data_IF_789510278039
#
_entry.id   IF_789510278039
#
_cell.length_a   1.000
_cell.length_b   1.000
_cell.length_c   1.000
_cell.angle_alpha   90.00
_cell.angle_beta   90.00
_cell.angle_gamma   90.00
#
_symmetry.space_group_name_H-M   'P 1'
#
loop_
_entity.id
_entity.type
_entity.pdbx_description
1 polymer ?
#
# COMPACT_ATOMS: atom_id res chain seq x y z
N UNK A 1 -10.95 -92.26 -11.79
CA UNK A 1 -11.41 -92.84 -13.49
C UNK A 1 -11.15 -92.04 -14.44
N UNK A 2 -10.75 -92.51 -15.45
CA UNK A 2 -10.80 -91.97 -16.58
C UNK A 2 -10.78 -90.11 -16.98
N UNK A 3 -9.92 -89.48 -18.14
CA UNK A 3 -9.40 -89.97 -19.07
C UNK A 3 -8.71 -88.51 -19.09
N UNK A 4 -7.10 -88.42 -19.77
CA UNK A 4 -6.97 -88.41 -21.40
C UNK A 4 -7.32 -87.68 -22.33
N UNK A 5 -6.93 -86.76 -22.78
CA UNK A 5 -6.76 -86.03 -24.10
C UNK A 5 -5.38 -85.08 -24.21
N UNK A 6 -3.80 -85.41 -24.27
CA UNK A 6 -3.48 -85.05 -25.71
C UNK A 6 -3.52 -83.87 -25.94
N UNK A 7 -2.51 -83.34 -26.83
CA UNK A 7 -1.33 -83.56 -27.36
C UNK A 7 -0.66 -82.01 -28.18
N UNK A 8 -0.03 -81.70 -28.17
CA UNK A 8 1.46 -81.90 -29.15
C UNK A 8 1.74 -80.04 -29.49
N UNK A 9 3.29 -79.81 -29.02
CA UNK A 9 4.31 -80.03 -29.29
C UNK A 9 4.49 -78.67 -30.44
N UNK A 10 5.89 -77.90 -30.31
CA UNK A 10 7.28 -77.84 -30.09
C UNK A 10 7.77 -77.09 -29.95
N UNK A 11 8.59 -75.83 -29.25
CA UNK A 11 10.13 -76.53 -28.98
C UNK A 11 11.18 -75.90 -28.51
N UNK A 12 11.97 -76.30 -27.81
CA UNK A 12 13.30 -76.23 -26.55
C UNK A 12 14.41 -76.16 -27.41
N UNK A 13 15.49 -75.70 -27.08
CA UNK A 13 15.97 -74.72 -25.96
C UNK A 13 17.67 -74.03 -26.34
N UNK A 14 17.87 -73.71 -25.28
CA UNK A 14 19.79 -73.45 -24.69
C UNK A 14 20.05 -71.95 -25.05
N UNK A 15 20.96 -71.60 -24.18
CA UNK A 15 21.48 -71.57 -22.57
C UNK A 15 21.95 -70.46 -22.18
N UNK A 16 22.52 -69.87 -20.90
CA UNK A 16 23.18 -69.49 -20.87
C UNK A 16 24.48 -68.50 -21.30
N UNK A 17 24.53 -67.40 -20.73
CA UNK A 17 25.86 -66.82 -19.47
C UNK A 17 25.67 -65.11 -18.64
N UNK A 18 25.85 -64.84 -18.05
CA UNK A 18 26.08 -64.06 -17.37
C UNK A 18 27.47 -63.42 -17.55
N UNK A 19 28.72 -62.95 -17.33
CA UNK A 19 28.85 -62.38 -16.12
C UNK A 19 29.44 -60.71 -16.01
N UNK A 20 29.82 -59.70 -15.17
CA UNK A 20 29.84 -58.90 -14.70
C UNK A 20 30.61 -57.92 -15.15
N UNK A 21 30.39 -56.68 -14.80
CA UNK A 21 30.86 -55.42 -14.94
C UNK A 21 31.89 -54.84 -15.28
N UNK A 22 32.08 -53.46 -15.65
CA UNK A 22 32.97 -52.38 -15.37
C UNK A 22 32.40 -51.07 -15.09
N UNK A 23 32.89 -50.29 -14.46
CA UNK A 23 32.02 -49.29 -13.79
C UNK A 23 32.75 -48.20 -14.93
N UNK A 24 32.47 -47.49 -16.21
CA UNK A 24 32.92 -46.51 -16.40
C UNK A 24 32.80 -45.44 -16.07
N UNK A 25 33.39 -44.14 -15.57
CA UNK A 25 33.73 -42.90 -14.94
C UNK A 25 33.24 -41.93 -16.05
N UNK A 26 32.03 -40.97 -15.72
CA UNK A 26 31.84 -39.98 -16.68
C UNK A 26 32.90 -38.83 -16.38
N UNK A 27 33.35 -38.43 -17.74
CA UNK A 27 34.49 -37.84 -17.89
C UNK A 27 33.38 -36.42 -18.66
N UNK A 28 33.91 -35.17 -17.78
CA UNK A 28 33.45 -33.60 -18.19
C UNK A 28 33.42 -33.34 -19.44
N UNK A 29 34.18 -33.75 -20.41
CA UNK A 29 34.04 -33.60 -21.77
C UNK A 29 32.83 -33.99 -22.52
N UNK A 30 32.60 -35.53 -22.18
CA UNK A 30 31.41 -36.08 -23.02
C UNK A 30 30.42 -35.23 -23.04
N UNK A 31 29.93 -33.99 -21.99
CA UNK A 31 28.53 -33.85 -21.22
C UNK A 31 28.33 -32.37 -22.26
N UNK A 32 29.88 -31.64 -22.79
CA UNK A 32 30.20 -30.05 -23.21
C UNK A 32 29.70 -30.75 -25.38
N UNK A 33 29.87 -31.99 -25.36
CA UNK A 33 29.26 -32.41 -26.88
C UNK A 33 27.95 -33.22 -27.14
N UNK A 34 27.52 -32.87 -26.16
CA UNK A 34 26.35 -33.81 -26.83
C UNK A 34 24.63 -32.80 -27.50
N UNK A 35 23.98 -33.09 -28.39
CA UNK A 35 23.17 -31.95 -28.82
C UNK A 35 21.97 -31.77 -27.63
N UNK A 36 21.77 -30.25 -27.81
CA UNK A 36 20.82 -29.75 -26.72
C UNK A 36 19.36 -30.38 -27.02
N UNK A 37 18.79 -30.89 -26.05
CA UNK A 37 17.90 -31.58 -25.98
C UNK A 37 16.86 -30.23 -25.66
N UNK A 38 15.95 -30.14 -26.65
CA UNK A 38 14.55 -29.24 -26.78
C UNK A 38 14.64 -28.79 -25.05
N UNK A 39 14.08 -27.95 -24.34
CA UNK A 39 13.77 -27.47 -23.06
C UNK A 39 12.45 -27.36 -23.53
N UNK A 40 11.39 -27.91 -23.18
CA UNK A 40 9.51 -27.16 -23.02
C UNK A 40 9.84 -26.12 -22.42
N UNK A 41 8.96 -25.06 -23.34
CA UNK A 41 8.94 -23.53 -23.43
C UNK A 41 8.26 -23.21 -22.03
N UNK A 42 9.10 -22.40 -20.90
CA UNK A 42 8.02 -22.20 -19.91
C UNK A 42 6.64 -21.16 -20.63
N UNK A 43 5.84 -21.01 -20.16
CA UNK A 43 4.51 -20.63 -20.54
C UNK A 43 4.23 -19.35 -20.59
N UNK A 44 4.46 -18.86 -21.54
CA UNK A 44 4.21 -17.38 -22.30
C UNK A 44 2.83 -17.25 -21.58
N UNK A 45 3.50 -16.30 -20.41
CA UNK A 45 1.79 -15.35 -20.18
C UNK A 45 1.80 -14.49 -21.44
N UNK A 46 0.83 -14.93 -21.96
CA UNK A 46 0.47 -13.72 -22.95
C UNK A 46 -0.55 -12.90 -22.29
N UNK A 47 0.25 -11.81 -22.11
CA UNK A 47 -0.18 -9.93 -22.13
C UNK A 47 -1.67 -9.75 -21.92
N UNK A 48 -2.24 -9.23 -20.39
CA UNK A 48 -2.90 -7.99 -20.48
C UNK A 48 -2.62 -7.12 -19.39
N UNK A 49 -2.80 -5.98 -19.52
CA UNK A 49 -2.69 -4.76 -20.68
C UNK A 49 -2.04 -3.96 -20.87
N UNK A 50 -1.86 -3.42 -21.76
CA UNK A 50 -1.47 -2.09 -22.43
C UNK A 50 -0.56 -1.62 -21.24
N UNK A 51 0.72 -1.51 -21.56
CA UNK A 51 2.18 -0.16 -21.06
C UNK A 51 0.91 0.80 -21.07
N UNK A 52 0.34 1.40 -19.66
CA UNK A 52 -0.81 2.82 -20.03
C UNK A 52 0.55 3.34 -20.65
N UNK A 53 -0.39 4.57 -21.46
CA UNK A 53 0.02 5.55 -21.95
C UNK A 53 1.25 6.39 -21.43
N UNK A 54 2.56 5.80 -22.48
CA UNK A 54 3.96 6.97 -21.47
C UNK A 54 3.06 8.55 -20.36
N UNK A 55 2.81 9.33 -21.70
CA UNK A 55 2.69 9.97 -21.13
C UNK A 55 0.94 10.43 -20.12
N UNK A 56 0.41 9.71 -19.82
CA UNK A 56 -0.83 9.88 -19.10
C UNK A 56 -0.11 10.31 -17.49
N UNK A 57 -0.20 12.12 -17.56
CA UNK A 57 -0.08 12.69 -16.07
C UNK A 57 -0.43 11.78 -14.89
N UNK A 58 -1.47 10.97 -14.89
CA UNK A 58 -2.03 10.19 -14.05
C UNK A 58 -1.11 9.07 -13.72
N UNK A 59 -0.15 9.03 -14.36
CA UNK A 59 1.09 7.67 -14.21
C UNK A 59 1.83 8.39 -13.30
N UNK A 60 1.74 9.34 -12.42
CA UNK A 60 3.14 10.06 -12.09
C UNK A 60 3.34 9.06 -10.36
N UNK A 61 2.34 8.11 -9.98
CA UNK A 61 3.36 7.29 -9.02
C UNK A 61 4.08 5.94 -9.42
N UNK A 62 3.80 5.90 -10.70
CA UNK A 62 4.30 4.35 -10.91
C UNK A 62 5.69 4.47 -11.06
N UNK A 63 6.35 5.26 -10.63
CA UNK A 63 7.95 5.61 -10.86
C UNK A 63 8.25 5.00 -9.46
N UNK A 64 7.21 5.31 -8.24
CA UNK A 64 7.88 5.13 -7.03
C UNK A 64 7.63 3.51 -6.59
N UNK A 65 6.68 3.17 -7.39
CA UNK A 65 6.11 1.79 -7.42
C UNK A 65 7.44 0.39 -7.54
N UNK A 66 7.77 1.46 -8.81
CA UNK A 66 8.58 0.48 -10.02
C UNK A 66 10.40 0.80 -9.35
N UNK A 67 10.21 1.88 -9.35
CA UNK A 67 11.85 1.76 -9.22
C UNK A 67 12.32 3.03 -7.54
N UNK A 68 11.63 2.68 -6.51
CA UNK A 68 11.89 3.29 -5.43
C UNK A 68 13.25 3.16 -4.84
N UNK A 69 14.04 2.96 -4.81
CA UNK A 69 15.59 3.06 -4.48
C UNK A 69 16.31 4.14 -5.35
N UNK A 70 15.54 4.20 -6.35
CA UNK A 70 16.13 5.61 -7.39
C UNK A 70 15.88 6.79 -6.59
N UNK A 71 14.86 6.98 -5.79
CA UNK A 71 14.60 8.46 -4.98
C UNK A 71 14.74 8.15 -3.81
N UNK A 72 14.97 9.72 -2.99
CA UNK A 72 15.97 9.88 -1.96
C UNK A 72 14.86 9.01 -0.24
N UNK A 73 15.20 9.57 0.49
CA UNK A 73 14.46 9.26 1.99
C UNK A 73 13.90 10.04 2.15
N UNK A 74 13.77 11.59 1.64
CA UNK A 74 13.00 12.12 1.73
C UNK A 74 11.59 12.15 0.57
N UNK A 75 11.73 11.38 0.19
CA UNK A 75 10.38 11.44 -0.88
C UNK A 75 10.29 9.82 -0.86
N UNK A 76 10.90 8.89 -0.71
CA UNK A 76 10.42 7.31 -0.25
C UNK A 76 10.99 6.98 1.30
N UNK A 77 9.91 7.19 2.38
CA UNK A 77 10.35 7.00 3.30
C UNK A 77 10.72 5.59 3.89
N UNK A 78 9.65 4.65 3.03
CA UNK A 78 9.95 3.16 3.38
C UNK A 78 9.42 2.71 2.08
N UNK A 79 10.22 1.35 1.68
CA UNK A 79 9.97 0.77 0.90
C UNK A 79 10.15 -1.10 1.23
N UNK A 80 9.47 -1.86 0.70
CA UNK A 80 9.29 -3.27 0.90
C UNK A 80 8.67 -4.16 -0.56
N UNK A 81 8.86 -4.98 -0.71
CA UNK A 81 8.37 -5.96 -1.69
C UNK A 81 6.73 -6.38 -2.30
N UNK A 82 6.09 -5.28 -0.86
CA UNK A 82 4.78 -5.38 -1.30
C UNK A 82 4.22 -4.39 -1.10
N UNK A 83 4.75 -3.10 -0.45
CA UNK A 83 4.14 -1.83 -0.39
C UNK A 83 5.25 -0.55 -0.49
N UNK A 84 5.36 0.99 -1.08
CA UNK A 84 6.01 1.83 -1.06
C UNK A 84 5.81 2.51 -0.47
N UNK A 85 6.09 3.62 0.49
CA UNK A 85 5.75 4.48 1.70
C UNK A 85 6.01 5.79 1.25
N UNK A 86 5.34 6.88 0.47
CA UNK A 86 5.77 8.22 -0.01
C UNK A 86 5.61 9.43 0.50
N UNK A 87 5.99 10.58 0.82
CA UNK A 87 5.30 11.40 1.15
C UNK A 87 4.71 12.07 -0.46
N UNK A 88 3.47 12.39 0.07
CA UNK A 88 2.69 13.05 -1.40
C UNK A 88 3.29 14.33 -2.01
N UNK A 89 3.78 14.30 -2.96
CA UNK A 89 4.21 15.88 -3.43
C UNK A 89 3.73 17.09 -3.13
N UNK A 90 2.21 16.85 -2.98
CA UNK A 90 1.35 18.80 -3.03
C UNK A 90 0.26 17.78 -1.73
N UNK A 91 0.98 18.14 -0.59
CA UNK A 91 0.71 17.88 1.18
C UNK A 91 -0.78 18.37 1.10
N UNK A 92 -1.87 17.90 1.98
CA UNK A 92 -3.05 18.71 2.35
C UNK A 92 -3.17 18.87 3.57
N UNK A 93 -2.41 18.30 4.69
CA UNK A 93 -2.12 18.95 6.01
C UNK A 93 -0.51 18.36 5.89
N UNK A 94 -0.31 19.35 7.26
CA UNK A 94 1.22 18.82 7.94
C UNK A 94 2.31 17.59 7.67
N UNK A 95 1.41 16.65 7.78
CA UNK A 95 2.15 15.28 7.34
C UNK A 95 1.30 14.62 6.63
N UNK A 96 0.77 14.34 5.47
CA UNK A 96 0.78 13.52 4.15
C UNK A 96 1.63 12.75 3.49
N UNK A 97 1.09 11.55 3.64
CA UNK A 97 1.66 10.11 3.05
C UNK A 97 0.93 9.66 1.72
N UNK A 98 1.48 8.64 1.30
CA UNK A 98 0.84 7.86 0.19
C UNK A 98 1.25 6.27 0.48
N UNK A 99 0.59 5.30 1.01
CA UNK A 99 1.43 3.65 0.52
C UNK A 99 0.47 3.22 -0.55
N UNK A 100 1.70 3.04 -1.28
CA UNK A 100 1.49 2.32 -2.46
C UNK A 100 1.80 1.08 -2.63
N UNK A 101 0.75 0.18 -2.88
CA UNK A 101 1.16 -1.43 -2.86
C UNK A 101 1.86 -1.48 -4.26
N UNK A 102 2.87 -2.46 -4.28
CA UNK A 102 3.34 -3.18 -5.58
C UNK A 102 2.83 -4.25 -6.09
N UNK A 103 1.75 -4.88 -6.30
CA UNK A 103 0.83 -5.66 -6.41
C UNK A 103 0.61 -5.48 -7.76
N UNK A 104 0.84 -6.08 -9.23
CA UNK A 104 0.79 -5.57 -10.27
C UNK A 104 -1.02 -5.96 -10.83
N UNK A 105 -1.69 -6.12 -9.87
CA UNK A 105 -2.91 -7.30 -9.95
C UNK A 105 -4.03 -6.49 -9.42
N UNK A 106 -2.88 -5.30 -8.51
CA UNK A 106 -4.29 -4.60 -7.75
C UNK A 106 -3.64 -2.65 -7.86
N UNK A 107 -2.44 -2.76 -8.20
CA UNK A 107 -2.10 -1.27 -8.71
C UNK A 107 -3.40 -0.45 -9.40
N UNK A 108 -3.54 -0.78 -10.40
CA UNK A 108 -4.51 -0.71 -11.29
C UNK A 108 -6.23 -0.41 -11.16
N UNK A 109 -6.23 -1.09 -9.83
CA UNK A 109 -7.74 -1.41 -9.87
C UNK A 109 -8.56 -0.07 -8.96
N UNK A 110 -10.22 -0.19 -9.37
CA UNK A 110 -10.42 1.02 -8.63
C UNK A 110 -10.27 0.48 -7.00
N UNK A 111 -10.20 1.62 -6.21
CA UNK A 111 -9.47 1.24 -4.89
C UNK A 111 -10.48 0.37 -3.83
N UNK A 112 -12.40 0.71 -4.33
CA UNK A 112 -12.62 -0.31 -3.80
C UNK A 112 -13.02 -1.48 -3.74
N UNK A 113 -12.70 -1.84 -5.40
CA UNK A 113 -12.95 -3.49 -5.18
C UNK A 113 -11.45 -3.92 -5.30
N UNK A 114 -10.38 -3.44 -5.32
CA UNK A 114 -8.93 -3.83 -4.57
C UNK A 114 -9.11 -4.22 -3.31
N UNK A 115 -9.64 -3.45 -2.04
CA UNK A 115 -9.36 -3.59 -0.72
C UNK A 115 -11.11 -4.48 -0.43
N UNK A 116 -11.45 -5.36 -1.41
CA UNK A 116 -12.72 -6.26 -1.44
C UNK A 116 -11.93 -7.70 -1.25
N UNK A 117 -11.00 -7.74 -1.20
CA UNK A 117 -10.03 -8.92 -1.57
C UNK A 117 -8.93 -8.97 0.38
N UNK A 118 -9.83 -9.91 0.82
CA UNK A 118 -9.47 -9.91 2.46
C UNK A 118 -7.86 -9.95 3.02
N UNK A 119 -7.38 -10.89 2.39
CA UNK A 119 -5.80 -11.19 2.03
C UNK A 119 -5.08 -9.68 1.50
N UNK A 120 -5.49 -9.21 0.67
CA UNK A 120 -4.78 -8.12 0.41
C UNK A 120 -5.53 -6.76 1.65
N UNK A 121 -6.46 -6.64 1.90
CA UNK A 121 -7.16 -5.41 2.95
C UNK A 121 -6.28 -5.66 4.38
N UNK A 122 -5.99 -7.10 4.94
CA UNK A 122 -4.96 -6.97 5.61
C UNK A 122 -3.63 -7.06 6.30
N UNK A 123 -3.32 -7.02 4.63
CA UNK A 123 -1.85 -7.08 4.22
C UNK A 123 -1.52 -5.22 4.40
N UNK A 124 -2.37 -4.82 3.62
CA UNK A 124 -2.49 -3.23 3.82
C UNK A 124 -2.44 -2.49 5.01
N UNK A 125 -3.98 -2.82 5.69
CA UNK A 125 -4.09 -2.87 7.47
C UNK A 125 -2.52 -2.81 8.19
N UNK A 126 -1.78 -3.50 7.89
CA UNK A 126 -0.79 -4.36 8.64
C UNK A 126 0.24 -3.07 8.20
N UNK A 127 0.48 -3.19 7.20
CA UNK A 127 1.37 -1.57 6.37
C UNK A 127 0.98 -0.53 6.95
N UNK A 128 -0.07 -0.11 6.74
CA UNK A 128 -0.64 1.33 7.33
C UNK A 128 -0.75 1.66 8.68
N UNK A 129 -0.84 0.58 9.34
CA UNK A 129 -0.34 0.91 11.02
C UNK A 129 1.10 1.53 11.39
N UNK A 130 1.70 0.41 10.28
CA UNK A 130 3.14 0.91 10.42
C UNK A 130 3.60 2.44 9.81
N UNK A 131 3.17 2.22 8.72
CA UNK A 131 3.31 3.88 8.46
C UNK A 131 2.71 5.05 9.06
N UNK A 132 1.97 4.69 9.84
CA UNK A 132 1.07 5.27 11.32
C UNK A 132 2.15 6.29 11.96
N UNK A 133 2.92 4.97 12.38
CA UNK A 133 3.61 4.78 13.69
C UNK A 133 4.80 6.05 13.21
N UNK A 134 5.35 5.91 11.67
CA UNK A 134 6.42 6.48 11.29
C UNK A 134 5.87 7.82 10.94
N UNK A 135 4.64 8.14 10.23
CA UNK A 135 3.61 9.48 10.49
C UNK A 135 3.79 10.52 11.84
N UNK A 136 3.51 9.29 12.80
CA UNK A 136 3.19 10.15 14.39
C UNK A 136 3.97 10.38 14.66
N UNK A 137 5.38 9.55 14.21
CA UNK A 137 7.02 10.17 14.82
C UNK A 137 7.71 11.46 14.37
N UNK A 138 7.09 11.55 13.10
CA UNK A 138 7.06 13.05 11.99
C UNK A 138 6.87 14.27 12.28
N UNK A 139 4.96 13.56 12.68
CA UNK A 139 4.25 14.67 13.69
C UNK A 139 4.96 14.93 14.73
N UNK A 140 4.79 14.39 15.90
CA UNK A 140 5.83 14.53 16.73
C UNK A 140 6.47 15.55 16.44
N UNK A 141 7.87 15.21 15.93
CA UNK A 141 9.06 16.20 15.48
C UNK A 141 8.59 17.45 15.18
N UNK A 142 7.40 17.58 14.36
CA UNK A 142 7.37 18.93 14.15
C UNK A 142 6.41 19.81 15.17
N UNK A 143 5.81 19.20 15.76
CA UNK A 143 4.57 19.89 16.61
C UNK A 143 4.88 19.91 18.50
N UNK A 144 5.44 18.49 18.81
CA UNK A 144 6.04 18.38 20.03
C UNK A 144 6.73 19.99 21.02
N UNK A 145 7.76 20.67 20.07
CA UNK A 145 8.01 21.83 20.53
C UNK A 145 7.31 22.72 21.13
N UNK A 146 5.87 22.51 20.59
CA UNK A 146 4.57 23.88 20.98
C UNK A 146 3.66 23.46 21.43
N UNK A 147 3.82 21.92 21.64
CA UNK A 147 2.53 21.44 22.50
C UNK A 147 2.87 21.54 24.34
N UNK A 148 1.68 21.95 24.46
CA UNK A 148 1.80 21.67 26.12
C UNK A 148 2.14 20.50 26.78
N UNK A 149 0.83 19.45 26.31
CA UNK A 149 1.14 17.93 26.49
C UNK A 149 2.64 17.34 26.47
N UNK A 150 3.59 18.20 25.49
CA UNK A 150 4.61 17.25 25.47
C UNK A 150 5.47 17.99 26.27
N UNK A 151 5.73 19.05 26.93
CA UNK A 151 6.76 19.59 27.95
C UNK A 151 7.06 19.44 29.04
N UNK A 152 5.94 18.39 29.67
CA UNK A 152 6.72 17.65 30.66
C UNK A 152 7.40 16.65 29.97
N UNK A 153 7.38 15.60 29.72
CA UNK A 153 8.17 14.89 28.38
C UNK A 153 9.60 15.29 27.79
N UNK A 154 9.61 16.58 27.23
CA UNK A 154 10.70 16.60 26.62
C UNK A 154 11.84 17.68 27.72
N UNK A 155 11.31 18.22 28.77
CA UNK A 155 11.89 18.51 29.95
C UNK A 155 12.83 17.29 30.71
N UNK A 156 11.67 16.24 30.98
CA UNK A 156 12.66 15.02 31.38
C UNK A 156 13.55 14.29 30.53
N UNK A 157 13.36 14.54 28.79
CA UNK A 157 14.42 14.03 28.23
C UNK A 157 15.30 14.86 27.97
N UNK A 158 15.37 16.11 28.43
CA UNK A 158 16.63 16.91 28.45
C UNK A 158 17.31 17.33 29.51
N UNK A 159 16.77 16.95 30.55
CA UNK A 159 17.35 16.84 32.38
C UNK A 159 18.93 15.65 32.00
N UNK A 160 19.93 16.56 32.96
CA UNK A 160 20.84 15.92 32.88
C UNK A 160 21.34 14.64 33.63
N UNK A 161 19.42 14.22 34.54
CA UNK A 161 19.42 13.05 35.41
C UNK A 161 18.09 12.48 34.78
N UNK A 162 17.84 11.83 33.31
CA UNK A 162 16.14 11.40 32.89
C UNK A 162 16.02 10.34 33.66
N UNK A 163 14.82 10.39 33.75
CA UNK A 163 14.21 9.33 34.91
C UNK A 163 13.95 8.28 34.22
N UNK A 164 13.96 6.83 34.62
CA UNK A 164 13.89 5.85 33.47
C UNK A 164 12.81 5.60 33.07
N UNK A 165 11.46 6.00 33.71
CA UNK A 165 10.28 6.45 32.97
C UNK A 165 9.98 7.34 32.51
N UNK A 166 9.80 7.97 31.25
CA UNK A 166 9.35 9.20 30.90
C UNK A 166 8.06 9.58 30.74
N UNK A 167 7.75 10.64 30.99
CA UNK A 167 5.74 10.96 31.37
C UNK A 167 5.23 10.41 29.73
N UNK A 168 3.88 10.30 30.16
CA UNK A 168 2.99 10.35 28.79
C UNK A 168 3.14 11.86 27.85
N UNK A 169 3.55 11.49 26.58
CA UNK A 169 3.32 12.34 26.13
C UNK A 169 1.74 12.65 24.84
N UNK A 170 1.67 13.39 24.28
CA UNK A 170 0.44 13.17 23.21
C UNK A 170 0.75 11.91 22.48
N UNK A 171 -0.07 11.49 22.34
CA UNK A 171 -0.70 10.21 21.41
C UNK A 171 -0.75 10.86 19.94
N UNK A 172 -0.01 11.02 18.82
CA UNK A 172 0.44 11.82 17.52
C UNK A 172 -0.11 10.82 16.69
N UNK A 173 -0.37 9.39 17.12
CA UNK A 173 -1.09 8.43 16.01
C UNK A 173 -2.44 8.68 15.94
N UNK A 174 -3.27 9.19 16.97
CA UNK A 174 -4.52 9.41 16.82
C UNK A 174 -4.82 10.56 16.19
N UNK A 175 -3.87 11.45 15.40
CA UNK A 175 -4.51 12.39 14.73
C UNK A 175 -4.37 12.30 13.48
N UNK A 176 -4.14 10.93 13.24
CA UNK A 176 -4.57 10.33 11.19
C UNK A 176 -5.15 9.89 11.42
N UNK A 177 -5.51 9.96 9.40
CA UNK A 177 -6.83 9.53 9.07
C UNK A 177 -5.99 8.97 8.13
N UNK A 178 -6.45 7.35 7.95
CA UNK A 178 -5.99 6.49 7.05
C UNK A 178 -7.30 5.44 6.17
N UNK A 179 -7.19 5.50 4.76
CA UNK A 179 -7.88 5.49 3.79
C UNK A 179 -7.99 5.62 2.72
N UNK A 180 -8.86 6.30 1.68
CA UNK A 180 -8.15 6.24 0.15
C UNK A 180 -9.48 6.98 -0.35
N UNK A 181 -9.30 7.73 -1.07
CA UNK A 181 -10.65 8.58 -1.94
C UNK A 181 -11.33 7.55 -3.32
N UNK A 182 -12.68 7.99 -2.75
CA UNK A 182 -13.70 6.79 -3.64
C UNK A 182 -13.48 6.64 -5.21
N UNK A 183 -13.33 8.18 -5.68
CA UNK A 183 -12.63 7.95 -7.11
C UNK A 183 -11.11 8.61 -7.02
N UNK A 184 -9.85 8.20 -7.14
CA UNK A 184 -8.78 8.60 -7.25
C UNK A 184 -8.46 9.21 -8.09
N UNK A 185 -7.33 10.50 -7.90
CA UNK A 185 -7.05 11.28 -8.76
C UNK A 185 -5.94 10.79 -10.10
N UNK A 186 -5.17 9.79 -9.06
CA UNK A 186 -4.15 9.01 -9.61
C UNK A 186 -4.66 7.83 -10.23
N UNK A 187 -3.89 7.33 -11.12
CA UNK A 187 -4.42 5.60 -11.81
C UNK A 187 -3.86 4.84 -10.74
N UNK A 188 -2.78 4.77 -10.30
CA UNK A 188 -2.24 3.76 -9.17
C UNK A 188 -2.95 3.14 -7.64
N UNK A 189 -3.73 2.81 -7.00
CA UNK A 189 -4.06 2.56 -5.71
C UNK A 189 -3.11 3.26 -5.06
N UNK A 190 -3.42 4.10 -4.01
CA UNK A 190 -3.10 4.92 -2.92
C UNK A 190 -3.86 4.84 -1.86
N UNK A 191 -3.58 4.30 -0.43
CA UNK A 191 -3.50 4.90 0.85
C UNK A 191 -3.04 5.93 1.12
N UNK A 192 -3.91 6.81 1.77
CA UNK A 192 -3.82 8.68 2.01
C UNK A 192 -3.35 8.04 3.73
N UNK A 193 -2.26 8.57 3.98
CA UNK A 193 -1.89 8.51 5.63
C UNK A 193 -2.02 10.34 5.68
N UNK A 194 -3.09 10.89 6.47
CA UNK A 194 -2.69 12.12 6.22
C UNK A 194 -3.32 12.87 7.71
N UNK A 195 -2.58 13.61 8.40
CA UNK A 195 -2.83 14.23 9.74
C UNK A 195 -4.03 15.27 9.46
N UNK A 196 -4.65 15.60 9.99
CA UNK A 196 -6.30 15.66 10.41
C UNK A 196 -6.47 17.62 10.55
N UNK A 197 -5.25 18.50 10.78
CA UNK A 197 -5.11 19.56 10.83
C UNK A 197 -5.35 20.41 9.45
N UNK A 198 -5.27 19.62 7.96
CA UNK A 198 -6.22 20.52 7.40
C UNK A 198 -5.04 21.68 6.54
N UNK A 199 -3.47 21.70 7.42
CA UNK A 199 -2.91 23.01 7.37
C UNK A 199 -2.06 22.91 5.95
N UNK A 200 -2.27 23.52 4.92
CA UNK A 200 -1.45 23.48 3.68
C UNK A 200 -1.46 24.48 2.85
N UNK A 201 -0.42 25.05 2.47
CA UNK A 201 -0.68 26.02 1.20
C UNK A 201 -0.57 25.38 -0.28
N UNK A 202 -0.56 24.26 0.07
CA UNK A 202 -1.22 23.08 -1.80
C UNK A 202 -2.71 22.88 -1.42
N UNK A 203 -3.58 23.10 0.14
CA UNK A 203 -4.99 22.92 -0.10
C UNK A 203 -5.47 23.91 -0.94
N UNK A 204 -5.93 24.59 -1.54
CA UNK A 204 -6.40 25.28 -2.39
C UNK A 204 -7.51 25.73 -2.81
N UNK A 205 -8.57 24.40 -3.29
CA UNK A 205 -9.88 24.50 -3.43
C UNK A 205 -10.60 23.62 -3.06
N UNK A 206 -12.31 23.34 -3.37
CA UNK A 206 -13.34 22.68 -2.84
C UNK A 206 -13.02 21.68 -2.61
N UNK A 207 -12.56 20.98 -3.77
CA UNK A 207 -12.27 19.59 -4.17
C UNK A 207 -11.45 18.97 -2.89
N UNK A 208 -10.21 19.76 -3.03
CA UNK A 208 -8.89 19.06 -2.26
C UNK A 208 -9.60 19.25 -0.47
N UNK A 209 -10.25 20.20 -0.11
CA UNK A 209 -11.02 20.17 1.16
C UNK A 209 -11.81 18.60 1.94
N UNK A 210 -12.92 18.57 0.56
CA UNK A 210 -14.05 17.84 0.93
C UNK A 210 -13.44 16.70 0.64
N UNK A 211 -13.20 16.17 -0.32
CA UNK A 211 -12.24 14.71 -0.87
C UNK A 211 -11.68 13.91 0.71
N UNK A 212 -10.93 15.48 1.34
CA UNK A 212 -10.73 14.48 2.71
C UNK A 212 -12.05 14.62 4.20
N UNK A 213 -12.82 15.56 3.79
CA UNK A 213 -13.39 15.78 4.97
C UNK A 213 -15.06 15.86 4.70
N UNK A 214 -15.20 14.46 3.79
CA UNK A 214 -16.54 14.06 3.24
C UNK A 214 -16.43 12.64 3.43
N UNK A 215 -17.63 12.12 2.91
CA UNK A 215 -18.08 10.63 2.79
C UNK A 215 -17.11 10.20 1.46
N UNK A 216 -16.63 11.19 0.77
CA UNK A 216 -15.47 10.65 -0.77
C UNK A 216 -14.01 9.92 0.16
N UNK A 217 -13.81 10.96 0.86
CA UNK A 217 -12.47 10.15 2.14
C UNK A 217 -13.21 8.60 2.56
N UNK A 218 -12.96 7.28 2.22
CA UNK A 218 -13.39 6.24 2.94
C UNK A 218 -12.42 5.64 3.60
N UNK A 219 -12.29 5.38 4.69
CA UNK A 219 -11.61 4.79 6.15
C UNK A 219 -11.03 3.45 5.64
N UNK A 220 -10.26 3.20 5.98
CA UNK A 220 -9.52 2.07 5.56
C UNK A 220 -10.29 0.87 6.62
N UNK A 221 -10.53 1.42 7.99
CA UNK A 221 -11.32 0.34 8.93
C UNK A 221 -12.71 0.22 8.39
N UNK A 222 -13.14 0.79 7.48
CA UNK A 222 -14.76 0.87 6.90
C UNK A 222 -14.70 -0.62 5.83
N UNK A 223 -13.31 -1.08 5.06
CA UNK A 223 -13.39 -1.91 4.08
C UNK A 223 -13.38 -3.79 4.95
N UNK A 224 -13.76 -4.31 4.54
CA UNK A 224 -14.77 -4.08 2.66
C UNK A 224 -16.22 -3.78 3.32
N UNK A 225 -16.37 -2.74 1.78
CA UNK A 225 -17.80 -1.96 1.78
C UNK A 225 -18.69 -3.16 1.39
N UNK A 226 -19.96 -3.24 2.22
CA UNK A 226 -20.80 -3.39 1.37
C UNK A 226 -21.43 -3.22 0.06
N UNK A 227 -21.76 -4.56 -0.86
CA UNK A 227 -22.49 -4.27 -2.43
C UNK A 227 -23.43 -3.00 -2.56
N UNK A 228 -24.49 -3.02 -1.43
CA UNK A 228 -25.21 -1.74 -1.81
C UNK A 228 -24.98 -0.72 -1.11
N UNK A 229 -24.12 -0.53 -0.33
CA UNK A 229 -23.29 0.88 0.46
C UNK A 229 -23.08 2.00 -0.71
N UNK A 230 -24.32 3.21 -0.24
CA UNK A 230 -24.11 4.35 -0.82
C UNK A 230 -22.82 4.77 -1.21
N UNK A 231 -22.03 4.75 -0.77
CA UNK A 231 -20.06 4.86 -0.96
C UNK A 231 -20.30 4.71 -2.10
N UNK A 232 -20.40 3.57 -3.04
CA UNK A 232 -19.64 2.92 -4.03
C UNK A 232 -20.63 3.14 -5.23
N UNK A 233 -21.91 4.55 -4.77
CA UNK A 233 -22.41 4.92 -5.59
C UNK A 233 -21.37 6.40 -6.51
N UNK A 234 -21.41 6.30 -7.50
CA UNK A 234 -20.92 7.58 -7.79
C UNK A 234 -21.63 8.94 -8.09
N UNK A 235 -23.00 8.82 -7.99
CA UNK A 235 -23.42 10.09 -7.81
C UNK A 235 -23.03 10.70 -6.62
N UNK A 236 -23.49 9.86 -5.63
CA UNK A 236 -23.38 10.40 -4.16
C UNK A 236 -22.05 10.70 -3.54
N UNK A 237 -20.82 10.42 -4.43
CA UNK A 237 -19.62 10.44 -4.43
C UNK A 237 -19.10 12.02 -5.14
N UNK A 238 -20.18 12.31 -5.96
CA UNK A 238 -19.71 13.10 -6.79
C UNK A 238 -20.66 14.81 -5.87
N UNK A 239 -21.56 14.36 -5.36
CA UNK A 239 -22.26 15.31 -4.18
C UNK A 239 -21.89 15.78 -3.26
N UNK A 240 -20.90 14.85 -2.73
CA UNK A 240 -20.15 14.92 -1.26
C UNK A 240 -18.78 16.02 -2.03
N UNK A 241 -18.09 15.73 -2.91
CA UNK A 241 -17.07 17.39 -3.43
C UNK A 241 -18.01 18.51 -3.35
N UNK A 242 -18.96 18.60 -4.06
CA UNK A 242 -19.44 20.02 -3.87
C UNK A 242 -20.21 20.44 -2.55
N UNK A 243 -20.35 19.56 -1.40
CA UNK A 243 -20.81 20.15 0.04
C UNK A 243 -20.43 21.35 0.37
N UNK A 244 -20.97 22.00 1.10
CA UNK A 244 -20.45 23.33 1.85
C UNK A 244 -19.30 23.04 2.67
N UNK A 245 -18.64 23.79 2.69
CA UNK A 245 -17.35 23.70 3.78
C UNK A 245 -18.11 23.11 5.50
N UNK A 246 -17.21 22.53 6.16
CA UNK A 246 -17.89 22.28 7.14
C UNK A 246 -16.48 21.87 7.93
N UNK A 247 -16.20 22.53 9.44
CA UNK A 247 -14.54 22.81 10.13
C UNK A 247 -14.66 21.09 10.69
N UNK A 248 -13.52 19.98 10.35
CA UNK A 248 -13.16 19.20 10.55
C UNK A 248 -13.00 18.96 12.41
N UNK A 249 -12.73 20.42 12.62
CA UNK A 249 -12.83 19.99 14.35
C UNK A 249 -13.89 20.56 14.83
N UNK A 250 -14.02 21.97 14.73
CA UNK A 250 -15.40 22.35 15.46
C UNK A 250 -16.70 22.35 15.48
N UNK A 251 -16.45 21.58 13.58
CA UNK A 251 -18.11 21.49 13.08
C UNK A 251 -18.69 22.78 12.65
N UNK A 252 -18.19 24.12 12.96
CA UNK A 252 -18.89 25.29 12.05
C UNK A 252 -18.81 25.46 10.37
N UNK A 253 -19.98 26.05 10.28
CA UNK A 253 -20.18 25.40 8.91
C UNK A 253 -19.61 26.97 8.04
N UNK A 254 -18.90 27.34 6.52
CA UNK A 254 -18.73 28.26 5.59
C UNK A 254 -19.28 28.12 4.88
N UNK A 255 -20.37 27.49 4.28
CA UNK A 255 -20.74 27.69 2.99
C UNK A 255 -19.91 27.04 1.80
N UNK A 256 -19.23 28.33 0.80
CA UNK A 256 -18.57 28.06 -0.21
C UNK A 256 -17.77 29.19 -0.65
N UNK A 257 -17.43 29.74 0.78
CA UNK A 257 -16.30 30.73 1.73
C UNK A 257 -15.20 29.98 1.82
N UNK A 258 -14.61 29.48 0.89
CA UNK A 258 -12.65 28.96 0.89
C UNK A 258 -11.85 29.62 1.99
N UNK A 259 -11.70 31.08 1.50
CA UNK A 259 -10.72 32.27 2.25
C UNK A 259 -11.23 32.15 3.85
N UNK A 260 -12.56 32.26 4.31
CA UNK A 260 -12.81 32.26 5.56
C UNK A 260 -12.70 30.81 5.69
N UNK A 261 -12.92 29.56 5.65
CA UNK A 261 -12.78 28.23 6.22
C UNK A 261 -10.78 28.38 5.58
N UNK A 262 -9.90 28.64 5.20
CA UNK A 262 -8.22 28.86 5.38
C UNK A 262 -8.05 29.73 6.33
N UNK A 263 -8.61 30.72 6.71
CA UNK A 263 -8.14 31.87 8.11
C UNK A 263 -8.94 30.79 9.47
N UNK A 264 -9.94 30.15 9.33
CA UNK A 264 -10.46 29.44 10.34
C UNK A 264 -9.40 28.41 10.57
N UNK A 265 -9.02 27.65 9.66
CA UNK A 265 -8.40 26.33 9.78
C UNK A 265 -6.80 26.56 10.46
N UNK A 266 -6.27 27.80 10.01
CA UNK A 266 -5.04 28.72 10.69
C UNK A 266 -5.22 28.58 12.14
N UNK A 267 -6.45 29.18 12.65
CA UNK A 267 -6.88 29.38 14.19
C UNK A 267 -6.56 27.99 14.81
N UNK A 268 -7.76 27.09 14.35
CA UNK A 268 -7.77 25.41 14.81
C UNK A 268 -6.47 24.86 14.88
N UNK A 269 -5.54 25.04 13.73
CA UNK A 269 -4.13 24.84 13.65
C UNK A 269 -3.36 25.31 14.80
N UNK A 270 -3.59 26.46 15.17
CA UNK A 270 -2.39 27.01 16.22
C UNK A 270 -3.08 26.65 17.34
N UNK A 271 -4.14 26.75 17.26
CA UNK A 271 -5.17 26.08 18.90
C UNK A 271 -4.65 24.69 19.26
N UNK A 272 -4.63 23.44 18.16
CA UNK A 272 -4.49 22.12 18.31
C UNK A 272 -3.00 21.66 18.64
N UNK A 273 -2.26 22.48 17.83
CA UNK A 273 -0.50 22.27 17.86
C UNK A 273 -0.01 22.66 19.41
N UNK A 274 -0.87 23.77 20.47
CA UNK A 274 -0.40 24.10 21.27
C UNK A 274 -1.14 22.99 22.74
N UNK A 275 -2.05 22.20 22.18
CA UNK A 275 -2.57 21.10 22.85
C UNK A 275 -1.79 19.87 22.95
#
# INVERSE_FOLDING_TARGET
MASKTRDIDDEQPEEASKPSASATKRNAFSELMSPKHKHPKPHEFKHVGKLSRSNDPRNGLLAYILEPAKFSSETVILSSDKTVLVRDAFPKATVHLLLLPRDPAKQTLNPRDALDDQDFLDMVRTEAATAVRLAASELSRLISPYSKSCQDRIAAMESDNPPDELPPGRDFSKEFKVGIHAHPSMNHLHIHIISRDMHSDRLKHRKHYNSFNTDFFIPLEDFPLAKDDIRRQTSYQNANLTKDYKCWRCKKMFGNKFTLLKAHLEEEFNAWREE
#
